data_IF_195748369398
#
_entry.id   IF_195748369398
#
_cell.length_a   1.000
_cell.length_b   1.000
_cell.length_c   1.000
_cell.angle_alpha   90.00
_cell.angle_beta   90.00
_cell.angle_gamma   90.00
#
_symmetry.space_group_name_H-M   'P 1'
#
loop_
_entity.id
_entity.type
_entity.pdbx_description
1 polymer ?
#
# COMPACT_ATOMS: atom_id res chain seq x y z
N UNK A 1 -9.27 -5.62 -8.71
CA UNK A 1 -10.00 -6.55 -10.49
C UNK A 1 -10.85 -5.59 -11.02
N UNK A 2 -10.56 -6.05 -12.02
CA UNK A 2 -11.96 -5.56 -13.24
C UNK A 2 -13.54 -6.76 -12.39
N UNK A 3 -14.50 -6.16 -12.54
CA UNK A 3 -15.70 -6.66 -12.45
C UNK A 3 -15.72 -7.89 -13.14
N UNK A 4 -15.57 -9.62 -12.22
CA UNK A 4 -15.90 -10.61 -12.43
C UNK A 4 -17.07 -11.27 -13.05
N UNK A 5 -18.02 -10.63 -12.65
CA UNK A 5 -19.29 -11.05 -13.14
C UNK A 5 -20.24 -11.36 -11.47
N UNK A 6 -20.69 -12.97 -11.56
CA UNK A 6 -21.63 -13.09 -10.61
C UNK A 6 -20.62 -13.78 -9.89
N UNK A 7 -20.83 -13.51 -8.36
CA UNK A 7 -20.06 -14.72 -7.38
C UNK A 7 -19.63 -15.91 -7.46
N UNK A 8 -18.24 -16.36 -7.24
CA UNK A 8 -17.55 -17.74 -7.89
C UNK A 8 -17.17 -18.41 -6.45
N UNK A 9 -16.85 -19.19 -6.13
CA UNK A 9 -16.07 -20.22 -5.68
C UNK A 9 -14.57 -19.65 -5.58
N UNK A 10 -14.29 -19.39 -4.15
CA UNK A 10 -12.76 -18.66 -3.89
C UNK A 10 -13.11 -16.85 -4.12
N UNK A 11 -14.11 -16.50 -4.93
CA UNK A 11 -14.42 -14.93 -3.96
C UNK A 11 -14.16 -15.00 -3.03
N UNK A 12 -13.26 -13.73 -2.57
CA UNK A 12 -13.68 -12.94 -1.02
C UNK A 12 -14.50 -12.08 -0.79
N UNK A 13 -15.88 -12.39 -0.31
CA UNK A 13 -16.86 -11.47 -0.82
C UNK A 13 -16.88 -10.56 1.11
N UNK A 14 -17.24 -9.43 1.24
CA UNK A 14 -17.53 -8.89 2.50
C UNK A 14 -18.95 -8.79 2.83
N UNK A 15 -19.20 -9.06 3.33
CA UNK A 15 -21.03 -9.17 4.05
C UNK A 15 -20.99 -7.96 5.36
N UNK A 16 -21.91 -7.11 5.02
CA UNK A 16 -22.26 -5.97 5.91
C UNK A 16 -23.67 -6.07 6.21
N UNK A 17 -23.83 -6.01 7.50
CA UNK A 17 -25.26 -6.00 8.12
C UNK A 17 -26.21 -4.88 8.37
N UNK A 18 -27.28 -4.80 9.06
CA UNK A 18 -28.17 -3.34 9.10
C UNK A 18 -27.13 -2.55 10.42
N UNK A 19 -26.58 -3.18 11.09
CA UNK A 19 -25.58 -2.03 12.00
C UNK A 19 -24.31 -2.19 11.50
N UNK A 20 -23.96 -2.37 10.32
CA UNK A 20 -22.61 -2.28 9.15
C UNK A 20 -21.59 -2.53 9.77
N UNK A 21 -21.93 -3.51 10.73
CA UNK A 21 -20.50 -4.13 10.72
C UNK A 21 -20.35 -5.17 9.33
N UNK A 22 -18.60 -5.41 9.40
CA UNK A 22 -18.17 -6.31 8.19
C UNK A 22 -17.78 -7.79 8.88
N UNK A 23 -18.06 -8.19 7.57
CA UNK A 23 -17.26 -10.00 7.86
C UNK A 23 -17.05 -9.99 6.16
N UNK A 24 -15.45 -10.70 6.42
CA UNK A 24 -14.92 -11.60 4.94
C UNK A 24 -15.19 -12.79 5.12
N UNK A 25 -15.62 -13.66 4.23
CA UNK A 25 -15.67 -14.70 4.06
C UNK A 25 -14.95 -15.05 2.54
N UNK A 26 -14.32 -16.37 2.13
CA UNK A 26 -14.01 -16.68 0.91
C UNK A 26 -14.68 -18.06 0.90
N UNK A 27 -15.81 -17.67 -0.37
CA UNK A 27 -16.92 -18.38 -0.90
C UNK A 27 -16.41 -19.87 -1.45
N UNK A 28 -16.55 -21.06 -0.65
CA UNK A 28 -16.20 -22.61 -1.03
C UNK A 28 -17.70 -23.26 -1.20
N UNK A 29 -18.01 -23.73 -2.39
CA UNK A 29 -19.65 -24.89 -2.24
C UNK A 29 -19.78 -25.57 -1.07
N UNK A 30 -20.80 -25.49 -0.93
CA UNK A 30 -21.74 -27.19 0.56
C UNK A 30 -21.11 -25.76 2.05
N UNK A 31 -20.11 -24.87 1.73
CA UNK A 31 -19.75 -24.06 3.35
C UNK A 31 -20.65 -23.22 3.89
N UNK A 32 -20.46 -23.05 4.69
CA UNK A 32 -21.53 -22.16 5.78
C UNK A 32 -20.94 -21.21 6.55
N UNK A 33 -21.52 -19.57 6.48
CA UNK A 33 -20.88 -19.20 7.82
C UNK A 33 -21.51 -18.76 8.75
N UNK A 34 -21.46 -18.78 9.90
CA UNK A 34 -21.50 -18.86 11.03
C UNK A 34 -21.80 -17.46 11.58
N UNK A 35 -23.16 -16.72 12.18
CA UNK A 35 -23.12 -15.44 12.55
C UNK A 35 -23.93 -15.62 13.70
N UNK A 36 -23.94 -14.52 14.97
CA UNK A 36 -24.79 -13.90 16.44
C UNK A 36 -26.24 -14.27 15.75
N UNK A 37 -26.77 -14.11 14.22
CA UNK A 37 -27.93 -14.45 13.72
C UNK A 37 -28.12 -15.76 13.10
N UNK A 38 -27.47 -16.41 13.22
CA UNK A 38 -27.79 -17.54 12.43
C UNK A 38 -26.55 -17.96 11.34
N UNK A 39 -27.22 -19.40 10.37
CA UNK A 39 -26.08 -19.24 9.36
C UNK A 39 -26.31 -18.71 8.19
N UNK A 40 -25.23 -18.09 7.37
CA UNK A 40 -25.64 -17.88 5.72
C UNK A 40 -24.99 -19.22 4.95
N UNK A 41 -25.25 -20.00 4.23
CA UNK A 41 -24.57 -20.87 3.30
C UNK A 41 -23.91 -20.43 2.29
N UNK A 42 -22.79 -20.31 1.84
CA UNK A 42 -22.23 -19.93 0.51
C UNK A 42 -23.14 -20.14 -1.03
N UNK A 43 -23.42 -21.41 -0.86
CA UNK A 43 -23.89 -21.56 -2.05
C UNK A 43 -25.85 -20.77 -2.57
N UNK A 44 -26.00 -19.83 -1.24
CA UNK A 44 -27.06 -18.62 -1.42
C UNK A 44 -26.87 -17.38 -2.19
N UNK A 45 -24.80 -17.01 -1.96
CA UNK A 45 -24.46 -15.97 -2.26
C UNK A 45 -23.83 -16.88 -3.86
N UNK A 46 -23.38 -17.77 -3.65
CA UNK A 46 -22.75 -18.08 -5.29
C UNK A 46 -23.55 -17.74 -6.85
N UNK A 47 -23.29 -17.44 -7.37
CA UNK A 47 -23.79 -17.23 -8.54
C UNK A 47 -24.96 -15.59 -8.79
N UNK A 48 -25.03 -15.52 -7.56
CA UNK A 48 -25.27 -13.86 -7.53
C UNK A 48 -24.82 -12.70 -7.56
N UNK A 49 -25.37 -11.51 -8.17
CA UNK A 49 -24.53 -10.39 -8.38
C UNK A 49 -23.71 -9.66 -7.33
N UNK A 50 -22.67 -8.94 -7.29
CA UNK A 50 -22.19 -7.69 -6.16
C UNK A 50 -23.75 -6.89 -5.80
N UNK A 51 -23.71 -6.68 -5.34
CA UNK A 51 -25.04 -5.93 -4.32
C UNK A 51 -26.08 -6.87 -4.27
N UNK A 52 -26.23 -7.57 -4.13
CA UNK A 52 -27.32 -8.59 -3.49
C UNK A 52 -27.31 -9.02 -1.66
N UNK A 53 -28.60 -9.00 -1.15
CA UNK A 53 -28.24 -9.21 0.27
C UNK A 53 -29.06 -10.73 0.24
N UNK A 54 -28.49 -11.48 1.20
CA UNK A 54 -28.85 -12.53 1.25
C UNK A 54 -29.33 -12.65 3.40
N UNK A 55 -30.28 -13.64 3.50
CA UNK A 55 -31.11 -13.77 4.65
C UNK A 55 -30.12 -15.13 5.63
N UNK A 56 -29.26 -14.51 6.48
CA UNK A 56 -29.20 -15.80 7.68
C UNK A 56 -30.83 -16.73 7.99
N UNK A 57 -29.94 -17.45 9.12
CA UNK A 57 -31.25 -18.68 9.00
C UNK A 57 -32.00 -17.84 10.31
N UNK A 58 -31.63 -17.10 11.03
CA UNK A 58 -31.99 -15.95 12.02
C UNK A 58 -32.53 -15.13 11.36
N UNK A 59 -33.15 -14.61 9.95
CA UNK A 59 -33.55 -13.79 9.29
C UNK A 59 -32.79 -12.36 9.58
N UNK A 60 -31.02 -12.46 9.61
CA UNK A 60 -30.51 -11.42 9.75
C UNK A 60 -29.90 -11.24 8.06
N UNK A 61 -30.10 -9.36 8.22
CA UNK A 61 -29.92 -9.37 6.19
C UNK A 61 -28.27 -8.68 6.00
N UNK A 62 -28.05 -9.41 4.94
CA UNK A 62 -26.25 -9.12 4.41
C UNK A 62 -26.22 -9.13 3.26
N UNK A 63 -25.97 -7.54 3.20
CA UNK A 63 -25.33 -7.18 1.66
C UNK A 63 -23.94 -7.85 1.40
N UNK A 64 -24.03 -8.21 0.16
CA UNK A 64 -22.61 -8.98 -0.23
C UNK A 64 -22.27 -7.86 -1.39
N UNK A 65 -20.95 -8.12 -1.42
CA UNK A 65 -20.03 -7.30 -2.44
C UNK A 65 -18.20 -8.02 -2.34
N UNK A 66 -17.85 -7.74 -3.17
CA UNK A 66 -15.96 -8.21 -3.50
C UNK A 66 -15.27 -7.59 -2.11
N UNK A 67 -14.61 -8.02 -1.67
CA UNK A 67 -13.60 -7.13 -0.98
C UNK A 67 -13.01 -6.13 -1.78
N UNK A 68 -12.73 -4.98 -1.40
CA UNK A 68 -11.83 -3.97 -2.51
C UNK A 68 -10.32 -4.18 -1.50
N UNK A 69 -9.47 -4.01 -2.12
CA UNK A 69 -7.82 -3.61 -1.46
C UNK A 69 -8.05 -3.14 -0.34
N UNK A 70 -8.78 -1.79 -0.36
CA UNK A 70 -8.77 -1.20 1.03
C UNK A 70 -8.75 -1.98 1.78
N UNK A 71 -10.29 -2.76 1.99
CA UNK A 71 -10.33 -3.05 2.97
C UNK A 71 -9.45 -4.36 3.33
N UNK A 72 -9.18 -5.16 2.07
CA UNK A 72 -8.50 -6.08 2.24
C UNK A 72 -6.80 -5.67 3.18
N UNK A 73 -6.25 -4.27 3.01
CA UNK A 73 -5.10 -3.96 3.77
C UNK A 73 -5.36 -3.73 4.92
N UNK A 74 -6.69 -3.52 5.29
CA UNK A 74 -7.30 -2.91 6.84
C UNK A 74 -7.50 -4.54 7.76
N UNK A 75 -8.06 -5.28 7.03
CA UNK A 75 -7.95 -6.61 7.78
C UNK A 75 -7.38 -7.53 7.68
N UNK A 76 -6.49 -7.65 6.73
CA UNK A 76 -5.15 -8.76 6.93
C UNK A 76 -4.63 -9.22 7.84
N UNK A 77 -3.95 -10.50 8.22
CA UNK A 77 -3.22 -10.51 9.17
C UNK A 77 -1.59 -9.58 8.99
N UNK A 78 -1.34 -9.10 9.83
CA UNK A 78 0.27 -8.51 10.15
C UNK A 78 1.37 -8.26 10.67
N UNK A 79 2.21 -8.84 10.35
CA UNK A 79 3.83 -8.99 11.03
C UNK A 79 4.24 -7.50 11.22
N UNK A 80 3.83 -6.58 10.67
CA UNK A 80 4.35 -5.31 10.47
C UNK A 80 3.35 -4.46 10.74
N UNK A 81 3.58 -2.70 11.32
CA UNK A 81 2.65 -1.98 10.53
C UNK A 81 2.98 -1.43 9.41
N UNK A 82 1.24 -1.19 8.41
CA UNK A 82 0.65 -1.21 7.27
C UNK A 82 0.80 0.54 6.84
N UNK A 83 1.72 0.45 5.99
CA UNK A 83 0.92 2.19 5.24
C UNK A 83 -0.43 2.26 5.31
N UNK A 84 -1.17 3.15 5.63
CA UNK A 84 -2.70 3.28 5.73
C UNK A 84 -3.02 3.82 3.92
N UNK A 85 -4.35 3.78 3.49
CA UNK A 85 -4.87 3.68 2.30
C UNK A 85 -4.39 5.58 1.61
N UNK A 86 -4.51 5.89 3.09
CA UNK A 86 -4.36 7.50 2.64
C UNK A 86 -3.27 7.93 2.10
N UNK A 87 -1.91 7.07 2.56
CA UNK A 87 -0.83 7.34 2.19
C UNK A 87 0.09 6.71 1.14
N UNK A 88 -0.98 5.70 0.86
CA UNK A 88 -0.66 4.75 0.06
C UNK A 88 -1.32 5.70 -1.16
N UNK A 89 -2.39 5.86 -1.47
CA UNK A 89 -2.74 6.67 -2.30
C UNK A 89 -1.71 7.89 -2.74
N UNK A 90 -1.58 8.71 -2.25
CA UNK A 90 -0.45 9.68 -2.29
C UNK A 90 1.14 9.13 -2.69
N UNK A 91 1.60 8.19 -2.29
CA UNK A 91 2.77 7.59 -2.64
C UNK A 91 2.72 7.01 -4.50
N UNK A 92 1.37 6.36 -4.64
CA UNK A 92 1.03 6.07 -6.16
C UNK A 92 1.55 7.05 -6.79
N UNK A 93 0.62 8.13 -6.28
CA UNK A 93 0.00 9.51 -6.99
C UNK A 93 1.81 10.64 -6.94
N UNK A 94 1.81 10.60 -6.63
CA UNK A 94 2.99 11.44 -6.26
C UNK A 94 4.66 11.12 -6.43
N UNK A 95 4.91 9.57 -6.02
CA UNK A 95 5.39 8.82 -6.69
C UNK A 95 5.26 8.58 -8.40
N UNK A 96 4.36 8.95 -8.53
CA UNK A 96 4.06 8.54 -10.24
C UNK A 96 4.15 7.24 -10.59
N UNK A 97 3.61 6.09 -9.87
CA UNK A 97 3.39 5.04 -10.05
C UNK A 97 3.08 4.49 -11.50
N UNK A 98 3.40 4.05 -12.98
CA UNK A 98 2.95 3.91 -13.65
C UNK A 98 3.03 3.10 -14.49
N UNK A 99 1.73 1.95 -15.24
CA UNK A 99 1.94 0.85 -16.13
C UNK A 99 3.23 0.83 -16.74
N UNK A 100 3.72 -0.28 -16.24
CA UNK A 100 5.13 -0.77 -16.93
C UNK A 100 6.32 -0.29 -16.09
N UNK A 101 6.19 0.26 -15.21
CA UNK A 101 7.09 0.77 -14.44
C UNK A 101 8.09 -0.25 -13.85
N UNK A 102 9.25 -0.12 -13.35
CA UNK A 102 10.25 -0.98 -12.56
C UNK A 102 10.00 -0.02 -11.00
N UNK A 103 9.61 -0.99 -10.24
CA UNK A 103 10.06 0.11 -8.60
C UNK A 103 10.73 -1.01 -8.27
N UNK A 104 11.80 -0.41 -7.06
CA UNK A 104 11.91 -1.06 -5.75
C UNK A 104 11.64 -0.65 -4.59
N UNK A 105 10.80 -1.26 -3.98
CA UNK A 105 10.70 -1.22 -2.37
C UNK A 105 11.10 -2.17 -0.90
N UNK A 106 11.46 -1.60 -0.22
CA UNK A 106 12.39 -1.88 0.86
C UNK A 106 11.41 -1.53 2.07
N UNK A 107 11.46 -2.59 2.77
CA UNK A 107 10.36 -2.87 4.43
C UNK A 107 8.92 -3.17 3.57
N UNK A 108 8.94 -4.26 2.79
CA UNK A 108 7.72 -5.37 2.46
C UNK A 108 6.85 -5.25 3.66
N UNK A 109 7.54 -5.77 4.70
CA UNK A 109 6.58 -5.61 5.99
C UNK A 109 5.24 -6.50 5.78
N UNK A 110 4.39 -6.35 5.88
CA UNK A 110 2.64 -7.52 5.53
C UNK A 110 2.48 -7.41 4.29
N UNK A 111 3.09 -6.67 2.68
CA UNK A 111 2.84 -6.67 1.28
C UNK A 111 1.69 -5.96 1.43
N UNK A 112 1.24 -4.73 2.42
CA UNK A 112 0.15 -3.68 2.21
C UNK A 112 0.77 -3.00 0.85
N UNK A 113 1.62 -2.27 0.56
CA UNK A 113 2.05 -1.17 0.18
C UNK A 113 2.96 -2.20 -1.47
N UNK A 114 3.10 -3.39 -1.57
CA UNK A 114 3.10 -4.19 -2.61
C UNK A 114 2.38 -4.76 -3.18
N UNK A 115 1.08 -4.82 -2.90
CA UNK A 115 -0.04 -4.87 -3.95
C UNK A 115 -0.52 -3.91 -4.05
N UNK A 116 -0.26 -3.01 -3.64
CA UNK A 116 -0.67 -1.41 -4.67
C UNK A 116 0.04 -1.00 -5.58
N UNK A 117 1.32 -1.58 -5.37
CA UNK A 117 2.40 -1.18 -6.31
C UNK A 117 2.20 -2.17 -7.79
N UNK A 118 2.04 -3.61 -7.16
CA UNK A 118 1.70 -4.77 -7.98
C UNK A 118 0.82 -3.43 -8.96
N UNK A 119 -0.35 -3.69 -8.48
CA UNK A 119 -1.24 -3.04 -9.09
C UNK A 119 -1.17 -2.20 -9.95
N UNK A 120 -0.25 -1.14 -9.96
CA UNK A 120 0.17 0.06 -10.60
C UNK A 120 1.00 -0.04 -11.70
N UNK A 121 1.97 -0.77 -11.46
CA UNK A 121 2.54 -0.88 -12.34
C UNK A 121 2.57 -2.10 -13.51
N UNK A 122 1.15 -3.17 -13.24
CA UNK A 122 0.41 -3.98 -14.32
C UNK A 122 1.37 -4.93 -14.43
N UNK A 123 0.49 -5.76 -15.19
CA UNK A 123 1.35 -7.07 -15.72
C UNK A 123 2.93 -6.71 -16.15
N UNK A 124 3.24 -5.63 -16.80
CA UNK A 124 4.39 -5.13 -17.91
C UNK A 124 5.73 -4.87 -16.76
N UNK A 125 4.94 -4.34 -15.74
CA UNK A 125 6.03 -3.54 -14.91
C UNK A 125 6.52 -4.53 -13.74
N UNK A 126 7.40 -4.60 -13.37
CA UNK A 126 8.29 -5.11 -12.21
C UNK A 126 8.12 -4.43 -10.70
N UNK A 127 7.87 -4.93 -9.52
CA UNK A 127 8.18 -4.56 -8.38
C UNK A 127 9.54 -6.05 -7.65
N UNK A 128 10.21 -4.75 -7.21
CA UNK A 128 11.48 -5.41 -6.39
C UNK A 128 11.27 -5.24 -5.06
N UNK A 129 10.81 -6.37 -3.97
CA UNK A 129 10.76 -6.03 -2.86
C UNK A 129 11.48 -6.33 -2.05
N UNK A 130 12.79 -6.06 -1.22
CA UNK A 130 13.50 -6.19 0.32
C UNK A 130 12.67 -6.48 1.20
N UNK A 131 13.26 -7.92 2.24
CA UNK A 131 12.50 -7.41 3.61
C UNK A 131 13.50 -8.33 4.44
N UNK A 132 14.24 -7.52 5.44
CA UNK A 132 15.33 -8.33 6.33
C UNK A 132 14.96 -9.30 7.44
N UNK A 133 13.90 -9.27 7.42
CA UNK A 133 12.87 -10.02 8.62
C UNK A 133 12.22 -11.16 7.69
N UNK A 134 12.77 -12.21 8.36
CA UNK A 134 11.95 -13.73 7.28
C UNK A 134 10.44 -13.67 8.14
N UNK A 135 10.39 -13.53 8.98
CA UNK A 135 8.64 -13.49 9.55
C UNK A 135 8.17 -12.65 8.69
N UNK A 136 8.23 -11.26 8.70
CA UNK A 136 7.84 -10.49 7.54
C UNK A 136 7.54 -10.67 6.47
N UNK A 137 8.69 -11.46 5.72
CA UNK A 137 8.47 -11.64 4.39
C UNK A 137 7.56 -12.60 4.07
N UNK A 138 7.69 -13.38 5.26
CA UNK A 138 6.42 -14.83 5.28
C UNK A 138 4.93 -14.02 4.98
N UNK A 139 5.01 -12.93 5.73
CA UNK A 139 3.33 -12.48 5.89
C UNK A 139 2.94 -11.78 4.43
N UNK A 140 4.03 -10.91 4.08
CA UNK A 140 3.93 -10.68 2.68
C UNK A 140 3.50 -11.60 1.50
N UNK A 141 4.61 -12.46 1.49
CA UNK A 141 4.37 -13.38 0.35
C UNK A 141 3.20 -13.91 0.97
N UNK A 142 2.60 -14.73 1.97
CA UNK A 142 1.09 -15.17 2.09
C UNK A 142 0.20 -14.03 1.92
N UNK A 143 0.26 -12.44 2.07
CA UNK A 143 -0.93 -12.24 1.91
C UNK A 143 -0.79 -11.40 0.71
N UNK A 144 0.02 -11.13 -0.01
CA UNK A 144 0.65 -10.80 -1.40
C UNK A 144 -0.58 -11.83 -2.57
N UNK A 145 0.63 -12.54 -2.21
CA UNK A 145 -0.34 -14.67 -3.01
C UNK A 145 -1.77 -14.82 -2.63
N UNK A 146 -2.03 -14.38 -1.45
CA UNK A 146 -3.82 -14.75 -1.59
C UNK A 146 -4.43 -13.94 -1.73
N UNK A 147 -4.25 -12.43 -1.60
CA UNK A 147 -5.15 -11.27 -2.75
C UNK A 147 -5.21 -11.52 -4.06
N UNK A 148 -3.72 -12.01 -4.69
CA UNK A 148 -3.24 -12.03 -6.09
C UNK A 148 -3.67 -13.56 -6.91
N UNK A 149 -4.03 -14.35 -6.33
CA UNK A 149 -4.15 -15.95 -6.64
C UNK A 149 -3.48 -16.51 -6.80
N UNK A 150 -2.10 -16.02 -5.95
CA UNK A 150 -1.20 -17.00 -6.51
C UNK A 150 0.50 -15.92 -6.65
N UNK A 151 1.82 -16.04 -6.34
CA UNK A 151 2.91 -15.66 -6.28
C UNK A 151 2.60 -14.55 -7.61
N UNK A 152 2.70 -13.64 -8.37
CA UNK A 152 2.83 -12.53 -9.05
C UNK A 152 3.88 -12.92 -9.85
N UNK A 153 4.02 -13.27 -10.86
CA UNK A 153 5.62 -13.29 -11.97
C UNK A 153 6.24 -11.99 -12.16
N UNK A 154 5.92 -10.78 -11.81
CA UNK A 154 6.10 -9.67 -11.98
C UNK A 154 6.75 -8.86 -10.30
N UNK A 155 6.85 -9.83 -9.50
CA UNK A 155 7.12 -9.87 -8.39
C UNK A 155 8.28 -10.68 -7.50
N UNK A 156 9.69 -9.68 -7.51
CA UNK A 156 10.41 -10.15 -6.98
C UNK A 156 10.71 -9.57 -5.42
N UNK A 157 10.42 -10.90 -4.70
CA UNK A 157 10.66 -10.28 -2.93
C UNK A 157 11.80 -11.71 -2.64
N UNK A 158 12.33 -10.35 -1.94
CA UNK A 158 14.00 -10.94 -1.28
C UNK A 158 14.30 -10.52 -0.08
N UNK A 159 14.60 -11.85 0.60
CA UNK A 159 14.88 -11.69 1.96
C UNK A 159 16.54 -10.93 1.69
N UNK A 160 16.98 -10.26 2.57
CA UNK A 160 18.15 -9.86 2.68
C UNK A 160 18.20 -7.77 3.03
N UNK A 161 19.04 -7.67 3.86
CA UNK A 161 19.74 -5.89 3.77
C UNK A 161 19.66 -5.52 2.61
N UNK A 162 18.69 -4.42 2.05
CA UNK A 162 19.40 -3.27 1.11
C UNK A 162 20.05 -2.87 1.24
N UNK A 163 21.15 -2.66 2.48
CA UNK A 163 22.34 -1.94 2.76
C UNK A 163 23.23 -2.45 1.80
N UNK A 164 23.14 -4.23 1.52
CA UNK A 164 24.28 -5.27 1.09
C UNK A 164 24.08 -5.43 -0.28
N UNK A 165 22.92 -4.71 -0.84
CA UNK A 165 22.69 -5.05 -2.53
C UNK A 165 23.31 -4.07 -3.35
N UNK A 166 23.80 -4.46 -4.43
CA UNK A 166 25.12 -3.56 -5.24
C UNK A 166 23.61 -3.49 -6.71
N UNK A 167 24.08 -2.63 -7.34
CA UNK A 167 23.60 -1.77 -8.68
C UNK A 167 23.50 -3.18 -9.80
N UNK A 168 24.16 -4.20 -9.41
CA UNK A 168 24.34 -5.16 -10.29
C UNK A 168 23.09 -6.00 -10.32
N UNK A 169 22.75 -6.49 -8.48
CA UNK A 169 21.60 -6.93 -8.06
C UNK A 169 20.55 -6.71 -8.43
N UNK A 170 20.78 -5.19 -8.18
CA UNK A 170 19.13 -4.65 -8.27
C UNK A 170 18.30 -3.94 -9.99
N UNK A 171 19.60 -3.91 -10.91
CA UNK A 171 19.46 -3.35 -11.83
C UNK A 171 19.02 -1.88 -11.95
N UNK A 172 18.57 -0.68 -12.77
CA UNK A 172 18.15 -0.07 -13.19
C UNK A 172 16.95 0.19 -12.63
N UNK A 173 15.64 1.17 -12.19
CA UNK A 173 14.37 1.24 -11.09
C UNK A 173 14.13 2.57 -11.66
N UNK A 174 12.64 2.78 -12.11
CA UNK A 174 11.98 3.65 -12.43
C UNK A 174 11.64 4.84 -11.14
N UNK A 175 11.71 4.15 -10.07
CA UNK A 175 11.30 4.42 -8.53
C UNK A 175 11.80 3.69 -7.66
N UNK A 176 11.71 4.51 -6.76
CA UNK A 176 11.70 3.79 -5.17
C UNK A 176 10.85 4.18 -3.77
N UNK A 177 10.75 3.07 -3.61
CA UNK A 177 10.05 3.82 -1.91
C UNK A 177 10.74 2.57 -1.16
N UNK A 178 10.98 3.81 0.14
CA UNK A 178 11.78 2.86 1.45
C UNK A 178 10.66 3.29 2.95
N UNK A 179 10.23 2.31 3.23
CA UNK A 179 9.15 2.37 4.39
C UNK A 179 10.24 1.15 5.63
N UNK A 180 11.10 2.09 6.16
CA UNK A 180 12.06 1.47 7.17
C UNK A 180 12.54 2.65 8.12
N UNK A 181 13.21 1.99 9.26
CA UNK A 181 13.45 2.41 10.62
C UNK A 181 14.58 3.79 10.01
N UNK A 182 15.84 3.41 8.74
CA UNK A 182 16.96 3.97 8.68
C UNK A 182 17.28 4.16 7.33
N UNK A 183 16.23 4.74 6.35
CA UNK A 183 16.55 5.36 4.79
C UNK A 183 17.52 6.03 4.30
N UNK A 184 17.45 6.67 5.37
CA UNK A 184 18.79 7.46 5.42
C UNK A 184 20.22 7.05 4.82
N UNK A 185 20.26 5.59 5.31
CA UNK A 185 21.29 4.84 5.10
C UNK A 185 21.70 4.39 3.57
N UNK A 186 20.61 4.36 3.04
CA UNK A 186 20.42 3.41 1.50
C UNK A 186 20.46 4.61 0.61
N UNK A 187 21.08 6.29 0.85
CA UNK A 187 20.67 7.33 -0.09
C UNK A 187 21.56 6.82 -1.37
N UNK A 188 22.59 6.22 -0.89
CA UNK A 188 24.15 5.71 -2.40
C UNK A 188 23.62 4.77 -2.85
N UNK A 189 23.27 3.62 -1.96
CA UNK A 189 22.32 2.48 -2.90
C UNK A 189 20.87 3.02 -3.77
N UNK A 190 20.07 4.10 -3.32
CA UNK A 190 18.96 4.74 -3.89
C UNK A 190 19.54 5.42 -5.37
N UNK A 191 20.84 6.57 -5.22
CA UNK A 191 21.29 7.22 -6.28
C UNK A 191 21.81 6.32 -7.47
N UNK A 192 22.43 5.24 -6.91
CA UNK A 192 23.02 4.16 -7.96
C UNK A 192 22.19 3.08 -9.21
N UNK A 193 20.88 2.82 -8.11
CA UNK A 193 19.96 2.18 -8.67
C UNK A 193 18.92 3.02 -9.77
N UNK A 194 18.46 4.24 -8.98
CA UNK A 194 17.60 4.76 -9.37
C UNK A 194 18.17 5.41 -10.73
N UNK A 195 17.24 5.67 -12.01
CA UNK A 195 17.38 6.21 -13.40
C UNK A 195 17.51 7.65 -12.84
N UNK A 196 18.43 8.86 -13.79
CA UNK A 196 17.74 9.92 -13.86
C UNK A 196 16.95 10.47 -14.25
N UNK A 197 16.03 11.26 -12.97
CA UNK A 197 14.71 11.99 -13.40
C UNK A 197 13.82 10.85 -13.19
N UNK A 198 14.03 9.48 -12.16
CA UNK A 198 13.40 9.03 -11.06
C UNK A 198 12.89 9.38 -10.31
N UNK A 199 12.25 9.18 -9.59
CA UNK A 199 11.56 9.67 -8.39
C UNK A 199 11.57 8.11 -7.05
N UNK A 200 11.62 9.50 -6.25
CA UNK A 200 12.53 8.74 -4.88
C UNK A 200 11.38 8.78 -3.87
N UNK A 201 10.95 8.30 -2.96
CA UNK A 201 10.27 7.95 -2.09
C UNK A 201 10.59 7.45 -0.68
N UNK A 202 10.21 8.27 0.23
CA UNK A 202 10.31 7.32 1.23
C UNK A 202 9.02 7.92 2.78
N UNK A 203 8.91 7.20 3.91
CA UNK A 203 7.27 7.24 4.47
C UNK A 203 8.35 6.99 5.89
N UNK A 204 8.20 7.73 7.02
CA UNK A 204 9.39 8.11 8.26
C UNK A 204 8.34 8.63 9.16
N UNK A 205 7.92 7.90 10.48
CA UNK A 205 6.87 7.80 11.37
C UNK A 205 7.28 9.30 12.62
N UNK A 206 8.38 9.77 12.06
CA UNK A 206 9.22 10.54 13.45
C UNK A 206 10.14 11.72 13.01
N UNK A 207 9.51 13.15 13.30
CA UNK A 207 10.74 14.42 12.63
C UNK A 207 12.11 14.37 13.12
N UNK A 208 13.11 13.30 13.73
CA UNK A 208 14.06 13.56 13.59
C UNK A 208 14.63 12.27 12.27
N UNK A 209 14.07 11.09 12.07
CA UNK A 209 14.04 11.13 11.29
C UNK A 209 13.59 11.32 9.75
N UNK A 210 12.78 12.31 9.77
CA UNK A 210 12.62 13.58 8.90
C UNK A 210 13.51 14.30 8.31
N UNK A 211 14.22 14.69 9.37
CA UNK A 211 14.92 15.47 9.72
C UNK A 211 16.35 15.00 8.98
N UNK A 212 16.70 13.62 9.06
CA UNK A 212 18.04 12.95 8.79
C UNK A 212 17.54 12.52 7.22
N UNK A 213 16.55 12.82 6.71
CA UNK A 213 16.26 11.90 5.09
C UNK A 213 16.57 13.32 4.39
N UNK A 214 15.97 14.78 4.90
CA UNK A 214 15.83 15.70 4.33
C UNK A 214 17.45 16.24 4.24
N UNK A 215 18.21 15.86 5.05
CA UNK A 215 19.79 16.73 5.09
C UNK A 215 20.75 14.99 4.18
N UNK A 216 20.30 14.42 4.47
CA UNK A 216 21.21 13.49 3.82
C UNK A 216 20.94 13.23 2.01
N UNK A 217 19.64 13.36 1.91
CA UNK A 217 19.36 13.76 0.56
C UNK A 217 20.14 15.15 -0.29
N UNK A 218 20.23 16.34 0.26
CA UNK A 218 20.97 17.01 -0.02
C UNK A 218 22.09 16.90 0.07
N UNK A 219 22.57 16.29 0.57
CA UNK A 219 24.58 16.64 1.03
C UNK A 219 24.66 15.14 0.01
N UNK A 220 23.82 13.78 -0.45
CA UNK A 220 24.45 13.20 -1.88
C UNK A 220 24.63 14.28 -2.78
N UNK A 221 24.01 15.15 -3.52
CA UNK A 221 23.73 16.37 -4.32
C UNK A 221 23.32 15.93 -5.94
N UNK A 222 22.70 14.64 -5.54
CA UNK A 222 22.26 13.31 -6.33
C UNK A 222 20.55 13.90 -6.89
N UNK A 223 20.08 14.54 -5.85
CA UNK A 223 18.59 14.68 -6.32
C UNK A 223 18.04 15.98 -5.98
N UNK A 224 16.96 16.27 -6.90
CA UNK A 224 16.36 17.94 -6.41
C UNK A 224 16.36 18.10 -4.56
N UNK A 225 16.09 19.55 -4.48
CA UNK A 225 15.30 20.07 -2.90
C UNK A 225 14.06 18.76 -2.49
N UNK A 226 14.51 18.18 -1.48
CA UNK A 226 13.61 17.32 -1.36
C UNK A 226 12.16 18.10 -0.95
N UNK A 227 11.16 17.22 -0.86
CA UNK A 227 10.00 18.04 -0.51
C UNK A 227 8.78 17.10 0.76
N UNK A 228 8.52 17.54 1.68
CA UNK A 228 7.88 16.63 2.93
C UNK A 228 6.91 16.97 2.76
N UNK A 229 5.36 16.36 3.69
CA UNK A 229 4.73 16.93 3.96
C UNK A 229 4.08 15.86 4.81
N UNK A 230 2.97 15.88 5.49
CA UNK A 230 1.96 15.12 6.09
C UNK A 230 0.69 15.21 5.47
N UNK A 231 -0.68 14.32 5.44
CA UNK A 231 -2.12 14.30 5.46
C UNK A 231 -2.90 14.14 6.72
N UNK A 232 -3.44 14.77 6.53
CA UNK A 232 -4.89 14.58 7.98
C UNK A 232 -6.26 14.00 7.40
N UNK A 233 -6.68 12.77 7.63
CA UNK A 233 -7.64 12.64 6.94
C UNK A 233 -9.11 12.44 7.95
N UNK A 234 -10.57 13.26 8.21
CA UNK A 234 -11.39 13.30 9.12
C UNK A 234 -12.13 13.01 8.51
N UNK A 235 -13.03 11.48 8.54
CA UNK A 235 -14.35 11.30 8.64
C UNK A 235 -15.66 12.33 9.12
N UNK A 236 -16.49 12.21 8.28
CA UNK A 236 -18.02 12.92 8.86
C UNK A 236 -18.58 12.48 9.23
N UNK A 237 -19.72 12.12 10.43
CA UNK A 237 -20.71 11.63 10.49
C UNK A 237 -22.25 12.40 9.69
N UNK A 238 -22.67 12.40 8.57
CA UNK A 238 -23.44 12.96 7.73
C UNK A 238 -25.18 12.30 8.37
N UNK A 239 -26.11 12.83 9.08
CA UNK A 239 -27.42 12.12 9.78
C UNK A 239 -28.16 13.47 9.99
N UNK A 240 -29.00 13.52 8.94
CA UNK A 240 -29.43 14.94 8.88
C UNK A 240 -29.21 16.30 9.30
N UNK A 241 -29.33 16.80 10.77
CA UNK A 241 -29.10 17.82 11.15
C UNK A 241 -27.69 17.39 12.15
N UNK A 242 -27.25 16.13 12.21
CA UNK A 242 -26.21 15.63 13.13
C UNK A 242 -25.02 15.46 12.51
N UNK A 243 -25.01 16.63 11.38
CA UNK A 243 -24.08 16.50 10.42
C UNK A 243 -22.60 17.30 11.23
N UNK A 244 -21.72 16.30 11.52
CA UNK A 244 -20.22 16.78 11.81
C UNK A 244 -19.02 16.21 11.63
N UNK A 245 -17.64 16.40 11.64
CA UNK A 245 -16.83 16.14 11.65
C UNK A 245 -16.78 14.38 12.98
N UNK A 246 -16.27 13.51 12.78
CA UNK A 246 -16.17 12.94 13.98
C UNK A 246 -15.34 12.93 15.00
N UNK A 247 -15.92 12.36 16.45
CA UNK A 247 -15.11 13.07 17.14
C UNK A 247 -13.40 12.84 17.54
N UNK A 248 -13.30 11.07 16.66
CA UNK A 248 -12.01 11.01 16.77
C UNK A 248 -11.16 10.95 15.80
N UNK A 249 -10.32 10.74 15.32
CA UNK A 249 -9.65 10.81 13.83
C UNK A 249 -8.71 9.88 14.54
N UNK A 250 -7.13 9.46 13.28
CA UNK A 250 -5.84 9.36 13.39
C UNK A 250 -5.17 10.29 13.08
N UNK A 251 -4.88 10.82 14.30
CA UNK A 251 -4.10 12.62 14.00
C UNK A 251 -2.63 12.06 13.47
N UNK A 252 -1.63 11.45 13.11
CA UNK A 252 -0.22 11.51 12.33
C UNK A 252 -0.35 9.43 12.25
N UNK A 253 0.17 9.33 11.09
CA UNK A 253 0.53 8.17 10.68
C UNK A 253 2.18 8.24 10.55
N UNK A 254 2.89 8.98 8.87
CA UNK A 254 4.19 9.22 8.91
C UNK A 254 4.11 10.49 8.17
N UNK A 255 4.93 11.30 7.80
CA UNK A 255 5.82 11.67 7.14
C UNK A 255 6.06 11.32 5.85
N UNK A 256 5.38 11.66 4.52
CA UNK A 256 5.88 11.68 3.16
C UNK A 256 6.87 12.69 2.99
N UNK A 257 8.04 11.53 2.18
CA UNK A 257 9.31 12.64 1.67
C UNK A 257 9.45 12.06 0.16
N UNK A 258 10.14 13.23 -0.37
CA UNK A 258 9.64 13.12 -1.92
C UNK A 258 11.44 13.60 -2.45
N UNK A 259 11.61 13.14 -3.73
CA UNK A 259 12.59 14.22 -4.43
C UNK A 259 13.05 13.13 -5.92
N UNK A 260 13.40 13.91 -6.72
CA UNK A 260 13.60 13.05 -7.92
C UNK A 260 15.04 13.29 -8.50
N UNK A 261 15.65 11.97 -9.05
CA UNK A 261 17.50 11.99 -9.48
C UNK A 261 17.50 12.57 -10.22
N UNK A 262 18.77 13.65 -10.49
CA UNK A 262 19.09 14.60 -10.98
C UNK A 262 20.54 13.56 -12.32
N UNK A 263 20.20 14.15 -13.44
CA UNK A 263 21.69 13.68 -14.14
C UNK A 263 22.88 13.71 -13.15
N UNK A 264 23.87 12.69 -13.86
CA UNK A 264 25.16 12.66 -13.68
C UNK A 264 26.02 14.27 -13.69
N UNK A 265 26.71 14.09 -12.64
CA UNK A 265 27.72 15.64 -13.03
C UNK A 265 26.51 16.64 -13.02
N UNK A 266 25.69 16.62 -12.48
CA UNK A 266 24.32 17.91 -12.94
C UNK A 266 24.33 18.59 -11.36
N UNK A 267 24.33 20.02 -11.37
CA UNK A 267 24.42 20.70 -9.87
C UNK A 267 22.54 21.26 -10.60
N UNK A 268 21.62 20.84 -9.80
CA UNK A 268 20.10 21.62 -9.52
C UNK A 268 20.74 23.30 -9.60
N UNK A 269 19.83 24.15 -9.76
CA UNK A 269 19.74 25.69 -9.88
C UNK A 269 19.37 25.59 -8.10
N UNK A 270 19.69 26.46 -7.37
CA UNK A 270 19.80 27.17 -5.92
C UNK A 270 18.12 27.41 -6.19
N UNK A 271 17.41 26.90 -5.29
CA UNK A 271 15.86 27.70 -4.96
C UNK A 271 16.64 29.50 -4.58
N UNK A 272 16.17 30.24 -5.11
CA UNK A 272 16.47 31.60 -5.05
C UNK A 272 14.95 31.87 -3.96
N UNK A 273 15.39 31.90 -2.29
CA UNK A 273 14.30 32.27 -1.24
C UNK A 273 13.72 33.51 -1.94
N UNK A 274 12.37 33.68 -1.90
CA UNK A 274 11.81 35.17 -2.31
C UNK A 274 12.58 36.15 -1.02
N UNK A 275 13.11 37.17 -1.87
CA UNK A 275 13.17 38.01 -1.47
C UNK A 275 11.77 38.49 -0.12
N UNK A 276 11.99 38.10 1.25
CA UNK A 276 11.23 39.20 1.97
C UNK A 276 10.47 40.39 1.71
N UNK A 277 9.67 40.68 1.06
CA UNK A 277 8.68 41.94 1.12
C UNK A 277 8.17 42.53 2.41
#
# INVERSE_FOLDING_TARGET
MAYSGRFTPGDRVQLTDAKRRHFTITLQEGESFFTHKGEIKHDDIIGEHEGTVVKSSGAGEYLCFRHLLVDHVLSMPRGAAVIYPKDAAQILVEGDIFPGATVLEAGAGSGAMSMWLLRAVGEKGKLISYEIRQDHLEYAEKNVSEHMGGHPENWDLRLGDLKEATKEDIGEVDRVLLDMLEPWEMLDTVKDVLLPGGVFMTYVATVPQLMKVMEGIRETKAFTEPKAWESLVREWKVDGLATRPEHRMNAHTAFLIWARRLADGTVAPRPQRRARR
#
